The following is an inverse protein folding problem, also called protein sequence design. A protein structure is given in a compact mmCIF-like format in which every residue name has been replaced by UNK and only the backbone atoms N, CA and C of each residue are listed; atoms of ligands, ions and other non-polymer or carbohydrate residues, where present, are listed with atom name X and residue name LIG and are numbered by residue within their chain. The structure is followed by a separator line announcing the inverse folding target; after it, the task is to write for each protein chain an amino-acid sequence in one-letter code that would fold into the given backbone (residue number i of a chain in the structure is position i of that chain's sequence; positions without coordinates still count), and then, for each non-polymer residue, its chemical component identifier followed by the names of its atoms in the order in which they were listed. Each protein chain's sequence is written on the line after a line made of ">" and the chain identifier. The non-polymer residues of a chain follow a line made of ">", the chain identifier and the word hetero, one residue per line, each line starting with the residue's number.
data_IF_744199735002
#
_entry.id   IF_744199735002
#
_cell.length_a   1.000
_cell.length_b   1.000
_cell.length_c   1.000
_cell.angle_alpha   90.00
_cell.angle_beta   90.00
_cell.angle_gamma   90.00
#
_symmetry.space_group_name_H-M   'P 1'
#
loop_
_entity.id
_entity.type
_entity.pdbx_description
1 polymer ?
#
# COMPACT_ATOMS: atom_id res chain seq x y z
N UNK A 1 10.09 -5.66 -15.28
CA UNK A 1 9.59 -5.71 -16.97
C UNK A 1 7.97 -6.68 -16.54
N UNK A 2 8.49 -8.05 -15.48
CA UNK A 2 7.87 -9.19 -15.68
C UNK A 2 6.52 -9.12 -15.22
N UNK A 3 6.06 -8.24 -14.10
CA UNK A 3 4.80 -8.20 -13.18
C UNK A 3 4.23 -7.88 -14.30
N UNK A 4 3.82 -6.50 -14.92
CA UNK A 4 2.57 -5.89 -15.55
C UNK A 4 1.56 -7.16 -16.42
N UNK A 5 1.84 -8.38 -16.78
CA UNK A 5 1.46 -9.34 -18.13
C UNK A 5 0.93 -10.43 -16.96
N UNK A 6 1.66 -10.85 -15.44
CA UNK A 6 1.61 -11.83 -14.77
C UNK A 6 0.15 -12.55 -14.56
N UNK A 7 -0.44 -11.10 -14.20
CA UNK A 7 -2.41 -11.89 -13.99
C UNK A 7 -2.79 -12.59 -14.92
N UNK A 8 -2.72 -12.00 -16.30
CA UNK A 8 -3.09 -12.24 -17.78
C UNK A 8 -2.45 -13.25 -18.13
N UNK A 9 -1.55 -13.81 -18.21
CA UNK A 9 -0.69 -15.30 -18.36
C UNK A 9 -1.33 -15.97 -17.50
N UNK A 10 -1.78 -15.45 -15.95
CA UNK A 10 -2.64 -16.66 -14.87
C UNK A 10 -3.95 -16.94 -15.48
N UNK A 11 -4.48 -15.55 -15.90
CA UNK A 11 -6.09 -15.50 -15.96
C UNK A 11 -6.25 -17.01 -17.06
N UNK A 12 -4.94 -16.77 -18.20
CA UNK A 12 -4.75 -17.51 -19.63
C UNK A 12 -4.98 -18.91 -19.28
N UNK A 13 -4.54 -19.47 -18.51
CA UNK A 13 -3.88 -20.38 -17.85
C UNK A 13 -5.22 -20.99 -17.33
N UNK A 14 -5.56 -20.06 -16.73
CA UNK A 14 -6.92 -20.86 -15.46
C UNK A 14 -8.00 -20.77 -16.41
N UNK A 15 -8.28 -19.81 -16.77
CA UNK A 15 -9.61 -19.59 -18.11
C UNK A 15 -9.79 -19.71 -19.32
N UNK A 16 -8.25 -20.08 -19.99
CA UNK A 16 -8.03 -19.88 -21.47
C UNK A 16 -8.02 -18.44 -22.06
N UNK A 17 -7.49 -18.43 -22.98
CA UNK A 17 -7.09 -16.89 -23.58
C UNK A 17 -7.94 -16.15 -24.04
N UNK A 18 -9.08 -16.27 -24.21
CA UNK A 18 -10.29 -15.43 -24.60
C UNK A 18 -11.20 -14.94 -23.39
N UNK A 19 -11.37 -15.64 -22.09
CA UNK A 19 -11.84 -15.48 -20.93
C UNK A 19 -10.72 -14.51 -20.25
N UNK A 20 -9.10 -14.88 -20.46
CA UNK A 20 -8.68 -13.91 -19.80
C UNK A 20 -8.59 -12.53 -19.71
N UNK A 21 -9.16 -11.59 -20.58
CA UNK A 21 -9.62 -10.60 -21.13
C UNK A 21 -10.62 -9.97 -20.20
N UNK A 22 -11.09 -10.37 -19.59
CA UNK A 22 -12.29 -10.07 -18.58
C UNK A 22 -11.67 -9.42 -17.61
N UNK A 23 -10.01 -9.98 -17.08
CA UNK A 23 -9.39 -9.68 -16.38
C UNK A 23 -8.24 -8.51 -16.21
N UNK A 24 -8.08 -7.86 -14.84
CA UNK A 24 -7.09 -6.72 -15.16
C UNK A 24 -5.84 -7.17 -15.57
N UNK A 25 -4.68 -6.37 -16.22
CA UNK A 25 -3.34 -6.97 -15.97
C UNK A 25 -2.69 -6.94 -15.17
N UNK A 26 -3.17 -6.04 -14.31
CA UNK A 26 -2.28 -5.18 -13.15
C UNK A 26 -2.69 -5.91 -11.65
N UNK A 27 -1.19 -6.13 -11.24
CA UNK A 27 -1.78 -6.82 -9.49
C UNK A 27 -1.04 -5.52 -8.81
N UNK A 28 -1.52 -5.06 -7.62
CA UNK A 28 -0.18 -4.49 -6.60
C UNK A 28 0.10 -5.38 -5.71
N UNK A 29 1.15 -5.18 -5.28
CA UNK A 29 2.22 -5.97 -4.32
C UNK A 29 2.47 -4.96 -3.02
N UNK A 30 2.12 -4.98 -2.07
CA UNK A 30 2.27 -4.71 -0.70
C UNK A 30 2.99 -5.25 0.37
N UNK A 31 4.54 -5.45 0.34
CA UNK A 31 4.95 -6.43 1.14
C UNK A 31 4.80 -7.49 0.62
N UNK A 32 4.71 -8.67 1.11
CA UNK A 32 3.78 -10.01 1.04
C UNK A 32 2.32 -10.02 0.42
N UNK A 33 1.46 -8.97 0.41
CA UNK A 33 0.10 -8.96 0.24
C UNK A 33 0.04 -8.70 -1.29
N UNK A 34 -0.70 -9.54 -1.78
CA UNK A 34 -0.97 -9.21 -3.25
C UNK A 34 -2.28 -8.63 -3.55
N UNK A 35 -2.57 -8.02 -4.35
CA UNK A 35 -4.01 -7.20 -4.47
C UNK A 35 -4.16 -7.18 -5.87
N UNK A 36 -5.55 -8.07 -6.39
CA UNK A 36 -6.06 -7.84 -7.38
C UNK A 36 -7.50 -6.79 -7.45
N UNK A 37 -7.65 -6.11 -8.41
CA UNK A 37 -8.82 -5.04 -8.70
C UNK A 37 -9.80 -5.94 -9.01
N UNK A 38 -11.14 -5.93 -8.36
CA UNK A 38 -12.11 -6.47 -9.42
C UNK A 38 -12.87 -5.90 -10.35
N UNK A 39 -12.55 -6.76 -11.72
CA UNK A 39 -13.43 -5.99 -13.05
C UNK A 39 -15.04 -5.37 -12.90
N UNK A 40 -15.10 -4.50 -13.50
CA UNK A 40 -16.62 -4.65 -13.48
C UNK A 40 -17.56 -5.76 -14.36
N UNK A 41 -18.32 -6.42 -13.94
CA UNK A 41 -19.30 -8.04 -14.26
C UNK A 41 -18.09 -9.11 -14.31
N UNK A 42 -17.15 -9.44 -13.20
CA UNK A 42 -16.46 -10.59 -12.34
C UNK A 42 -16.49 -10.19 -11.16
N UNK A 43 -17.18 -11.74 -11.06
CA UNK A 43 -17.59 -12.31 -9.79
C UNK A 43 -16.53 -12.63 -8.95
N UNK A 44 -16.40 -12.22 -7.86
CA UNK A 44 -15.34 -12.51 -6.44
C UNK A 44 -14.74 -14.21 -6.65
N UNK A 45 -15.65 -15.11 -6.79
CA UNK A 45 -15.43 -16.15 -6.60
C UNK A 45 -14.03 -16.90 -7.82
N UNK A 46 -14.44 -15.74 -9.06
CA UNK A 46 -13.84 -15.92 -10.41
C UNK A 46 -12.41 -15.67 -10.05
N UNK A 47 -12.38 -14.32 -9.09
CA UNK A 47 -10.57 -14.38 -8.84
C UNK A 47 -9.99 -15.00 -7.30
N UNK A 48 -10.91 -16.09 -7.04
CA UNK A 48 -9.97 -17.16 -6.42
C UNK A 48 -9.07 -18.36 -7.18
N UNK A 49 -9.34 -18.79 -7.98
CA UNK A 49 -8.04 -19.51 -8.54
C UNK A 49 -7.18 -18.94 -9.16
N UNK A 50 -7.62 -17.24 -9.96
CA UNK A 50 -6.48 -16.61 -10.28
C UNK A 50 -5.43 -16.42 -9.00
N UNK A 51 -6.01 -16.47 -7.75
CA UNK A 51 -4.97 -15.71 -6.33
C UNK A 51 -4.34 -17.17 -5.94
N UNK A 52 -5.08 -18.27 -5.97
CA UNK A 52 -4.46 -19.50 -5.64
C UNK A 52 -2.85 -19.59 -6.70
N UNK A 53 -3.10 -19.48 -8.00
CA UNK A 53 -1.96 -19.26 -8.56
C UNK A 53 -1.07 -18.13 -8.74
N UNK A 54 -1.29 -16.96 -8.20
CA UNK A 54 -0.58 -15.85 -7.96
C UNK A 54 0.31 -16.61 -6.31
N UNK A 55 -0.08 -17.08 -5.71
CA UNK A 55 0.55 -18.17 -4.41
C UNK A 55 1.73 -18.64 -5.00
N UNK A 56 1.24 -19.89 -6.13
CA UNK A 56 1.91 -20.77 -6.21
C UNK A 56 3.00 -19.80 -7.22
N UNK A 57 3.19 -18.99 -8.25
CA UNK A 57 4.13 -18.71 -8.83
C UNK A 57 4.80 -17.43 -8.36
N UNK A 58 4.32 -16.76 -6.97
CA UNK A 58 5.13 -15.54 -6.12
C UNK A 58 5.18 -16.69 -4.21
N UNK A 59 5.86 -17.11 -4.23
CA UNK A 59 6.32 -18.24 -2.97
C UNK A 59 6.33 -16.50 -1.89
N UNK A 60 7.02 -15.52 -2.09
CA UNK A 60 7.08 -14.78 -1.07
C UNK A 60 5.43 -14.08 -0.93
N UNK A 61 4.66 -14.26 -1.37
CA UNK A 61 2.88 -13.56 -1.32
C UNK A 61 2.78 -14.50 -0.27
N UNK A 62 2.27 -13.93 0.82
CA UNK A 62 1.31 -14.49 1.72
C UNK A 62 0.21 -14.96 1.32
N UNK A 63 -0.58 -13.61 1.52
CA UNK A 63 -2.08 -13.46 1.25
C UNK A 63 -2.19 -12.51 0.08
N UNK A 64 -3.81 -12.97 -0.36
CA UNK A 64 -4.10 -12.55 -1.90
C UNK A 64 -5.67 -11.90 -1.36
N UNK A 65 -5.53 -10.20 -1.57
CA UNK A 65 -7.25 -9.87 -1.66
C UNK A 65 -7.65 -9.49 -3.32
N UNK A 66 -8.70 -9.29 -3.09
CA UNK A 66 -9.66 -8.57 -4.12
C UNK A 66 -9.83 -6.40 -3.52
N UNK A 67 -9.58 -6.04 -4.09
CA UNK A 67 -10.18 -4.38 -4.58
C UNK A 67 -11.40 -4.25 -4.84
N UNK A 68 -12.51 -4.02 -4.00
CA UNK A 68 -14.33 -4.54 -4.45
C UNK A 68 -14.42 -3.35 -4.85
N UNK A 69 -14.33 -1.83 -4.15
CA UNK A 69 -14.42 -0.50 -4.34
C UNK A 69 -13.63 0.84 -4.94
N UNK A 70 -14.04 1.58 -5.44
CA UNK A 70 -13.73 2.67 -5.42
C UNK A 70 -13.11 3.24 -4.17
N UNK A 71 -11.72 4.12 -4.07
CA UNK A 71 -11.53 4.57 -3.14
C UNK A 71 -12.79 5.90 -2.38
N UNK A 72 -13.06 5.64 -1.59
CA UNK A 72 -14.36 6.44 -0.88
C UNK A 72 -14.20 6.50 0.90
N UNK A 73 -15.49 7.56 0.77
CA UNK A 73 -15.18 7.30 2.62
C UNK A 73 -14.48 8.67 3.04
N UNK A 74 -14.50 9.29 4.18
CA UNK A 74 -13.23 9.89 4.61
C UNK A 74 -11.94 9.77 5.25
N UNK A 75 -12.08 8.30 5.37
CA UNK A 75 -10.48 7.90 5.22
C UNK A 75 -9.79 7.17 3.80
N UNK A 76 -10.41 7.66 3.08
CA UNK A 76 -10.18 7.07 1.77
C UNK A 76 -9.72 5.64 1.31
N UNK A 77 -10.75 4.84 2.38
CA UNK A 77 -10.45 3.58 1.86
C UNK A 77 -11.31 2.73 0.79
N UNK A 78 -10.46 1.24 1.17
CA UNK A 78 -11.57 0.62 -0.08
C UNK A 78 -11.70 -0.57 0.27
N UNK A 79 -12.80 -1.48 0.05
CA UNK A 79 -13.04 -2.67 0.71
C UNK A 79 -12.16 -3.77 -0.23
N UNK A 80 -11.89 -4.42 0.69
CA UNK A 80 -10.91 -5.51 0.20
C UNK A 80 -11.99 -6.83 0.85
N UNK A 81 -11.75 -7.83 -0.28
CA UNK A 81 -12.15 -9.50 0.37
C UNK A 81 -10.32 -10.34 -0.08
N UNK A 82 -10.78 -11.04 0.86
CA UNK A 82 -9.74 -11.95 0.74
C UNK A 82 -10.09 -13.01 0.03
N UNK A 83 -9.22 -13.83 -0.84
CA UNK A 83 -9.52 -14.44 -1.93
C UNK A 83 -8.48 -15.62 -1.74
N UNK A 84 -7.26 -15.92 -1.16
CA UNK A 84 -6.53 -17.06 -0.81
C UNK A 84 -5.57 -16.68 0.55
N UNK A 85 -4.81 -18.03 0.57
CA UNK A 85 -3.36 -17.72 1.58
C UNK A 85 -3.76 -16.99 2.96
N UNK A 86 -2.92 -17.06 3.89
CA UNK A 86 -3.45 -16.07 5.06
C UNK A 86 -4.13 -15.20 5.08
N UNK A 87 -5.30 -15.12 5.78
CA UNK A 87 -6.62 -14.57 6.33
C UNK A 87 -5.92 -13.14 6.99
N UNK A 88 -4.58 -12.69 6.46
CA UNK A 88 -3.78 -11.54 6.81
C UNK A 88 -4.13 -10.55 6.28
N UNK A 89 -4.42 -8.83 6.39
CA UNK A 89 -4.78 -7.78 5.91
C UNK A 89 -3.31 -6.74 6.09
N UNK A 90 -2.73 -7.34 7.22
CA UNK A 90 -1.40 -6.65 7.83
C UNK A 90 -0.58 -7.47 7.33
N UNK A 91 1.19 -6.07 7.26
CA UNK A 91 2.30 -6.48 6.73
C UNK A 91 3.25 -5.08 6.89
N UNK A 92 4.46 -5.81 6.72
CA UNK A 92 5.85 -5.49 6.72
C UNK A 92 6.22 -4.71 5.22
N UNK A 93 5.93 -3.50 4.79
CA UNK A 93 6.13 -2.66 3.34
C UNK A 93 7.23 -2.01 3.41
N UNK A 94 7.96 -2.47 2.51
CA UNK A 94 9.66 -1.14 2.05
C UNK A 94 9.69 -0.59 1.55
N UNK A 95 10.53 0.72 1.21
CA UNK A 95 10.13 1.57 0.13
C UNK A 95 11.53 2.48 0.84
N UNK A 96 12.90 2.50 0.02
CA UNK A 96 14.16 3.47 -0.52
C UNK A 96 14.34 3.64 1.20
N UNK A 97 14.81 1.93 1.72
CA UNK A 97 15.22 1.29 2.87
C UNK A 97 14.50 1.72 4.18
N UNK A 98 13.01 2.53 4.07
CA UNK A 98 12.23 2.83 5.10
C UNK A 98 11.67 1.29 5.42
N UNK A 99 10.69 1.26 6.51
CA UNK A 99 10.29 -0.14 6.67
C UNK A 99 8.77 0.25 7.23
N UNK A 100 7.98 -0.12 7.31
CA UNK A 100 6.75 0.41 7.49
C UNK A 100 5.20 -0.81 7.38
N UNK A 101 4.84 -0.72 9.18
CA UNK A 101 3.93 -1.57 8.80
C UNK A 101 2.54 -1.00 9.05
N UNK A 102 1.67 -1.62 7.85
CA UNK A 102 0.42 -1.35 7.18
C UNK A 102 -0.48 -2.30 6.68
N UNK A 103 -1.95 -2.09 7.55
CA UNK A 103 -3.04 -2.89 7.03
C UNK A 103 -3.90 -2.20 6.09
N UNK A 104 -3.47 -3.00 5.14
CA UNK A 104 -4.53 -2.60 3.68
C UNK A 104 -5.93 -2.19 3.94
N UNK A 105 -6.41 -2.82 4.61
CA UNK A 105 -8.00 -2.25 5.03
C UNK A 105 -8.21 -1.32 6.17
N UNK A 106 -7.20 -0.79 6.32
CA UNK A 106 -7.09 0.03 8.09
C UNK A 106 -6.57 1.67 7.48
N UNK A 107 -5.46 1.41 6.48
CA UNK A 107 -4.63 2.69 6.02
C UNK A 107 -5.02 2.59 4.10
N UNK A 108 -5.15 4.14 3.33
CA UNK A 108 -5.02 3.69 2.25
C UNK A 108 -2.73 3.66 2.18
N UNK A 109 -3.09 3.30 1.11
CA UNK A 109 -1.62 2.36 0.34
C UNK A 109 -1.41 2.36 -0.91
N UNK A 110 -0.43 3.01 -1.51
CA UNK A 110 -0.15 3.18 -3.07
C UNK A 110 1.04 2.96 -3.20
N UNK A 111 1.98 1.63 -3.73
CA UNK A 111 3.30 1.67 -4.04
C UNK A 111 3.55 2.68 -5.36
N UNK A 112 2.42 2.99 -6.42
CA UNK A 112 2.66 3.39 -6.84
C UNK A 112 3.12 5.02 -6.55
N UNK A 113 2.97 5.54 -5.64
CA UNK A 113 3.67 6.45 -4.76
C UNK A 113 5.02 6.78 -4.92
N UNK A 114 5.52 5.33 -4.72
CA UNK A 114 6.76 5.08 -4.57
C UNK A 114 7.63 6.46 -5.20
N UNK A 115 7.80 6.46 -6.22
CA UNK A 115 8.52 7.34 -7.04
C UNK A 115 8.49 8.96 -6.40
N UNK A 116 7.00 8.86 -6.29
CA UNK A 116 6.66 10.25 -5.75
C UNK A 116 7.51 10.88 -4.11
N UNK A 117 7.33 10.26 -3.49
CA UNK A 117 7.58 9.93 -2.24
C UNK A 117 9.13 10.16 -2.12
N UNK A 118 10.03 9.65 -3.15
CA UNK A 118 11.21 10.18 -3.28
C UNK A 118 11.47 11.41 -3.77
N UNK A 119 10.93 11.85 -4.87
CA UNK A 119 11.38 12.73 -5.70
C UNK A 119 10.68 14.20 -4.39
N UNK A 120 9.46 14.05 -3.74
CA UNK A 120 9.69 15.36 -2.84
C UNK A 120 9.94 15.16 -1.56
N UNK A 121 10.75 14.26 -1.20
CA UNK A 121 12.24 14.21 -0.20
C UNK A 121 13.13 14.59 -0.86
N UNK A 122 13.36 14.28 -1.57
CA UNK A 122 14.60 15.07 -2.44
C UNK A 122 14.74 16.71 -2.66
N UNK A 123 13.46 17.52 -2.93
CA UNK A 123 13.61 19.01 -2.51
C UNK A 123 13.10 19.40 -1.44
N UNK A 124 13.01 19.15 -0.03
CA UNK A 124 13.29 19.27 1.00
C UNK A 124 14.86 19.52 1.40
N UNK A 125 15.06 20.83 1.84
CA UNK A 125 16.08 21.21 2.43
C UNK A 125 16.36 20.89 3.82
N UNK A 126 18.66 20.69 4.12
CA UNK A 126 18.22 20.57 5.61
C UNK A 126 18.16 22.03 6.53
N UNK A 127 16.90 21.76 7.66
CA UNK A 127 16.87 22.13 8.66
C UNK A 127 15.07 22.54 8.11
N UNK A 128 14.59 22.77 7.31
CA UNK A 128 13.14 22.93 7.33
C UNK A 128 12.21 22.01 7.87
N UNK A 129 11.11 22.99 8.11
CA UNK A 129 10.16 22.15 9.17
C UNK A 129 9.06 22.00 8.11
N UNK A 130 8.56 20.73 8.16
CA UNK A 130 7.62 20.42 6.98
C UNK A 130 6.16 19.51 7.70
N UNK A 131 5.03 20.29 6.50
CA UNK A 131 3.74 20.12 7.44
C UNK A 131 3.24 18.59 6.54
N UNK A 132 2.97 17.98 6.65
CA UNK A 132 2.40 16.57 5.74
C UNK A 132 0.86 16.54 6.15
N UNK A 133 -0.22 16.78 5.56
CA UNK A 133 -1.79 17.23 5.94
C UNK A 133 -2.36 16.05 6.05
N UNK A 134 -1.95 14.92 5.29
CA UNK A 134 -2.65 13.57 4.95
C UNK A 134 -1.86 12.65 4.91
N UNK A 135 -1.21 12.04 6.01
CA UNK A 135 0.20 11.38 6.54
C UNK A 135 0.07 9.73 6.15
N UNK A 136 -1.47 9.61 6.54
CA UNK A 136 -1.92 8.68 6.30
C UNK A 136 -0.99 7.33 7.56
N UNK A 137 -0.13 6.65 7.28
CA UNK A 137 0.81 5.86 8.09
C UNK A 137 2.13 6.52 8.35
N UNK A 138 2.46 7.48 7.30
CA UNK A 138 3.45 8.33 7.52
C UNK A 138 4.90 8.04 6.62
N UNK A 139 4.63 7.67 5.41
CA UNK A 139 4.91 7.32 4.09
C UNK A 139 6.22 8.64 3.75
N UNK A 140 5.75 9.16 3.45
CA UNK A 140 6.42 10.95 2.98
C UNK A 140 7.33 11.45 4.18
N UNK A 141 6.77 11.65 5.34
CA UNK A 141 7.30 11.72 6.80
C UNK A 141 8.57 11.35 6.69
N UNK A 142 8.56 9.74 6.87
CA UNK A 142 9.66 8.88 7.30
C UNK A 142 10.57 9.35 6.49
N UNK A 143 10.17 8.78 5.30
CA UNK A 143 10.94 9.06 3.90
C UNK A 143 12.09 10.74 3.77
N UNK A 144 11.20 11.33 4.21
CA UNK A 144 11.63 12.84 4.21
C UNK A 144 12.58 13.05 5.32
N UNK A 145 12.38 12.74 6.56
CA UNK A 145 13.31 12.25 7.78
C UNK A 145 14.50 11.72 7.77
N UNK A 146 14.22 10.42 6.84
CA UNK A 146 15.55 9.66 6.41
C UNK A 146 16.67 9.90 5.75
N UNK A 147 15.93 10.81 4.65
CA UNK A 147 16.58 11.25 3.15
C UNK A 147 17.45 12.66 3.19
N UNK A 148 16.68 13.99 4.26
CA UNK A 148 16.85 15.14 3.59
C UNK A 148 16.79 15.81 5.22
N UNK A 149 17.47 15.74 6.47
CA UNK A 149 17.56 15.63 7.09
C UNK A 149 16.58 17.24 7.59
N UNK A 150 15.52 17.10 7.91
CA UNK A 150 14.82 18.15 8.10
C UNK A 150 14.81 18.45 9.84
N UNK A 151 14.32 19.56 10.02
CA UNK A 151 14.36 19.85 11.51
C UNK A 151 13.31 19.08 12.25
N UNK A 152 12.40 19.55 11.56
CA UNK A 152 10.77 18.70 11.90
C UNK A 152 9.81 18.13 11.03
N UNK A 153 9.27 17.11 10.96
CA UNK A 153 8.13 17.03 10.23
C UNK A 153 6.70 16.85 10.88
N UNK A 154 5.65 17.57 10.61
CA UNK A 154 4.39 17.85 11.58
C UNK A 154 3.70 16.30 10.69
N UNK A 155 3.15 15.22 10.86
CA UNK A 155 2.43 14.41 10.52
C UNK A 155 1.21 14.35 11.09
N UNK A 156 -0.10 14.72 10.10
CA UNK A 156 -1.23 14.84 10.69
C UNK A 156 -2.26 13.83 9.66
N UNK A 157 -2.70 13.11 10.31
CA UNK A 157 -4.06 11.94 9.96
C UNK A 157 -5.38 12.43 10.63
N UNK A 158 -6.42 12.09 10.07
CA UNK A 158 -7.51 11.92 11.10
C UNK A 158 -8.03 10.47 11.25
N UNK A 159 -7.26 9.72 10.30
CA UNK A 159 -7.50 8.16 11.00
C UNK A 159 -6.96 7.76 11.94
N UNK A 160 -7.34 7.35 12.91
CA UNK A 160 -6.81 6.96 14.06
C UNK A 160 -6.28 5.79 13.71
N UNK A 161 -6.46 4.61 12.76
CA UNK A 161 -5.75 3.28 12.83
C UNK A 161 -4.25 3.75 12.23
N UNK A 162 -4.33 5.18 10.96
CA UNK A 162 -3.37 5.23 10.46
C UNK A 162 -2.08 6.22 11.14
N UNK A 163 -3.08 6.81 12.00
CA UNK A 163 -2.09 7.42 13.61
C UNK A 163 -1.12 6.86 13.99
N UNK A 164 -1.82 5.10 14.68
CA UNK A 164 -1.63 4.14 15.10
C UNK A 164 -0.47 3.51 14.10
N UNK A 165 -0.91 3.47 13.55
CA UNK A 165 0.60 2.85 12.13
C UNK A 165 2.00 3.81 11.72
N UNK A 166 0.98 5.71 12.18
CA UNK A 166 2.60 6.21 11.87
C UNK A 166 3.00 6.04 12.96
N UNK A 167 2.47 6.36 14.41
CA UNK A 167 3.14 6.13 15.44
C UNK A 167 4.55 5.19 15.53
N UNK A 168 4.14 3.63 15.23
CA UNK A 168 4.43 2.64 15.37
C UNK A 168 5.73 3.11 13.92
N UNK A 169 5.64 3.01 12.74
CA UNK A 169 6.93 3.24 11.65
C UNK A 169 7.52 4.20 12.21
N UNK A 170 7.07 5.43 12.79
CA UNK A 170 8.06 6.41 13.20
C UNK A 170 9.44 5.72 14.12
N UNK A 171 9.21 4.97 15.02
CA UNK A 171 9.55 4.40 15.87
C UNK A 171 10.65 3.30 15.40
N UNK A 172 9.93 2.18 14.13
CA UNK A 172 10.30 1.24 13.26
C UNK A 172 11.62 1.96 12.56
N UNK A 173 11.47 3.28 12.09
CA UNK A 173 12.36 3.64 11.46
C UNK A 173 13.70 4.48 11.87
N UNK A 174 13.36 4.56 13.45
CA UNK A 174 14.22 5.68 14.49
C UNK A 174 14.14 6.91 13.70
N UNK A 175 13.24 7.58 13.88
CA UNK A 175 12.80 9.20 13.14
C UNK A 175 11.68 10.09 14.12
N UNK A 176 11.85 9.11 15.10
CA UNK A 176 11.01 10.18 16.57
C UNK A 176 11.93 11.45 16.75
N UNK A 177 13.17 11.96 17.05
CA UNK A 177 13.32 13.38 17.02
C UNK A 177 13.12 13.82 15.74
N UNK A 178 12.52 13.65 14.50
CA UNK A 178 12.11 14.35 13.48
C UNK A 178 11.00 14.80 13.55
N UNK A 179 10.17 13.29 13.41
CA UNK A 179 8.99 13.11 12.82
C UNK A 179 7.69 13.31 14.42
N UNK A 180 6.85 13.90 13.73
CA UNK A 180 5.70 14.03 14.91
C UNK A 180 4.19 13.94 14.35
N UNK A 181 3.98 12.96 14.72
CA UNK A 181 2.83 12.48 14.47
C UNK A 181 1.58 13.20 15.30
N UNK A 182 0.72 13.26 14.54
CA UNK A 182 -0.83 14.06 15.30
C UNK A 182 -2.21 13.25 14.82
N UNK A 183 -2.83 13.33 15.21
CA UNK A 183 -4.10 12.95 15.52
C UNK A 183 -5.14 14.45 15.58
N UNK A 184 -5.42 14.18 14.42
CA UNK A 184 -6.41 15.60 14.19
C UNK A 184 -6.52 15.65 12.84
N UNK A 185 -7.94 16.68 12.63
CA UNK A 185 -8.43 17.08 11.35
C UNK A 185 -6.83 18.04 10.94
N UNK A 186 -6.99 17.97 9.55
CA UNK A 186 -6.34 18.68 8.92
C UNK A 186 -6.49 19.98 7.93
N UNK A 187 -7.79 20.06 7.80
CA UNK A 187 -8.80 21.16 7.34
C UNK A 187 -9.03 22.09 8.03
#
# INVERSE_FOLDING_TARGET
>A
MAKRKLLKEIAAEVYGSEQADRFWKRIEIIGDIAVIRKPFGVELEELKPLAEALLRRLPYVKSVWAASSPVEGEFRLRRYTHLAGEKRSWTIYREYGCSFKIDITKVYISPRLSYEHQRIARLVKPGEVVINMYAGAGLFSIIIAKHSSPEKVYSIDINPEAYQMMVENVKLNRVEDRVVPILGDAA
#
